data_IF_644648274482
#
_entry.id   IF_644648274482
#
_cell.length_a   1.000
_cell.length_b   1.000
_cell.length_c   1.000
_cell.angle_alpha   90.00
_cell.angle_beta   90.00
_cell.angle_gamma   90.00
#
_symmetry.space_group_name_H-M   'P 1'
#
loop_
_entity.id
_entity.type
_entity.pdbx_description
1 polymer ?
#
# COMPACT_ATOMS: atom_id res chain seq x y z
N UNK A 1 33.71 20.58 14.79
CA UNK A 1 32.92 19.08 14.73
C UNK A 1 31.49 19.73 14.89
N UNK A 2 30.62 18.92 13.95
CA UNK A 2 29.57 19.07 14.02
C UNK A 2 28.83 17.62 14.08
N UNK A 3 27.35 18.02 15.30
CA UNK A 3 26.61 17.49 15.62
C UNK A 3 26.04 16.94 15.85
N UNK A 4 25.24 15.78 15.13
CA UNK A 4 23.89 15.88 14.04
C UNK A 4 22.79 14.97 14.68
N UNK A 5 21.56 15.69 15.22
CA UNK A 5 20.88 14.52 15.73
C UNK A 5 20.05 13.75 14.78
N UNK A 6 20.37 12.80 15.03
CA UNK A 6 19.79 11.54 14.35
C UNK A 6 18.04 11.30 14.76
N UNK A 7 17.38 11.60 13.47
CA UNK A 7 15.92 10.76 13.56
C UNK A 7 15.84 9.72 14.77
N UNK A 8 14.99 10.07 15.31
CA UNK A 8 14.30 8.78 15.98
C UNK A 8 14.19 7.96 14.84
N UNK A 9 13.53 6.48 15.56
CA UNK A 9 13.39 5.57 14.74
C UNK A 9 12.18 6.07 13.61
N UNK A 10 11.49 7.24 13.68
CA UNK A 10 10.09 8.01 12.69
C UNK A 10 9.82 7.01 11.19
N UNK A 11 11.40 6.51 10.78
CA UNK A 11 11.07 6.26 9.47
C UNK A 11 10.46 4.51 9.43
N UNK A 12 10.62 3.86 10.81
CA UNK A 12 9.78 2.75 10.95
C UNK A 12 8.77 2.78 11.70
N UNK A 13 8.08 3.75 12.07
CA UNK A 13 6.75 4.00 12.50
C UNK A 13 5.83 3.03 11.99
N UNK A 14 5.28 1.86 12.70
CA UNK A 14 4.12 1.61 12.06
C UNK A 14 3.20 2.21 11.51
N UNK A 15 2.55 2.23 10.43
CA UNK A 15 1.01 3.00 10.11
C UNK A 15 0.07 2.45 11.25
N UNK A 16 -0.77 3.50 11.77
CA UNK A 16 -1.28 3.38 13.02
C UNK A 16 -2.66 2.23 12.24
N UNK A 17 -3.77 1.57 13.00
CA UNK A 17 -4.46 0.47 12.87
C UNK A 17 -5.52 1.50 12.37
N UNK A 18 -6.54 1.37 11.41
CA UNK A 18 -7.81 1.93 10.60
C UNK A 18 -7.85 2.42 9.65
N UNK A 19 -8.58 2.91 8.84
CA UNK A 19 -8.46 3.43 7.49
C UNK A 19 -7.34 4.27 7.57
N UNK A 20 -6.71 4.04 6.31
CA UNK A 20 -6.23 5.61 5.64
C UNK A 20 -6.16 5.23 4.22
N UNK A 21 -6.14 6.65 3.66
CA UNK A 21 -5.73 6.95 2.56
C UNK A 21 -4.26 6.69 1.94
N UNK A 22 -4.03 6.06 0.83
CA UNK A 22 -2.54 5.46 0.23
C UNK A 22 -2.82 6.19 -1.39
N UNK A 23 -1.31 6.75 -1.02
CA UNK A 23 -1.27 7.17 -3.10
C UNK A 23 -0.16 5.70 -3.35
N UNK A 24 -0.47 5.59 -4.22
CA UNK A 24 0.48 4.51 -5.26
C UNK A 24 1.87 5.25 -5.48
N UNK A 25 2.79 5.50 -5.24
CA UNK A 25 4.00 5.96 -5.45
C UNK A 25 4.90 5.52 -6.62
N UNK A 26 4.87 4.06 -6.36
CA UNK A 26 5.53 3.04 -7.95
C UNK A 26 5.20 2.17 -7.17
N UNK A 27 5.01 1.32 -8.77
CA UNK A 27 4.98 -0.03 -9.04
C UNK A 27 6.39 -0.93 -9.83
N UNK A 28 6.52 -1.67 -9.45
CA UNK A 28 7.68 -2.86 -10.46
C UNK A 28 6.93 -4.16 -10.67
N UNK A 29 6.97 -4.46 -11.76
CA UNK A 29 6.90 -5.77 -12.18
C UNK A 29 8.00 -6.80 -12.80
N UNK A 30 8.03 -7.80 -12.14
CA UNK A 30 9.65 -8.95 -12.36
C UNK A 30 8.78 -9.62 -13.12
N UNK A 31 8.63 -9.87 -14.60
CA UNK A 31 7.88 -11.19 -15.31
C UNK A 31 8.46 -11.96 -15.62
N UNK A 32 9.92 -11.92 -15.00
CA UNK A 32 9.77 -13.42 -14.57
C UNK A 32 9.63 -14.04 -13.73
N UNK A 33 9.63 -13.63 -12.58
CA UNK A 33 9.15 -14.22 -11.41
C UNK A 33 7.31 -14.27 -11.15
N UNK A 34 6.81 -13.11 -11.83
CA UNK A 34 5.51 -12.64 -11.74
C UNK A 34 5.16 -11.90 -10.24
N UNK A 35 6.39 -11.15 -10.34
CA UNK A 35 6.30 -10.14 -8.93
C UNK A 35 6.08 -8.98 -9.16
N UNK A 36 4.62 -8.17 -8.69
CA UNK A 36 4.07 -6.95 -8.65
C UNK A 36 4.50 -6.89 -7.13
N UNK A 37 5.26 -5.79 -7.49
CA UNK A 37 5.50 -4.98 -6.32
C UNK A 37 4.87 -3.25 -5.99
N UNK A 38 3.94 -3.25 -5.38
CA UNK A 38 3.41 -1.59 -5.35
C UNK A 38 3.49 -1.06 -3.92
N UNK A 39 4.25 0.16 -4.53
CA UNK A 39 4.17 1.21 -3.01
C UNK A 39 3.44 2.20 -2.74
N UNK A 40 3.02 2.36 -1.74
CA UNK A 40 2.47 3.29 -1.44
C UNK A 40 2.80 3.99 -0.30
N UNK A 41 2.64 5.73 -0.09
CA UNK A 41 2.31 6.04 1.03
C UNK A 41 1.51 6.88 1.79
N UNK A 42 1.22 7.21 3.08
CA UNK A 42 -0.05 8.17 3.68
C UNK A 42 0.74 9.08 3.26
N UNK A 43 -0.66 9.91 3.58
CA UNK A 43 -0.30 11.59 3.70
C UNK A 43 1.08 12.06 4.46
N UNK A 44 1.44 11.07 5.96
CA UNK A 44 2.47 11.69 6.44
C UNK A 44 3.50 11.11 5.79
N UNK A 45 3.38 10.67 5.06
CA UNK A 45 5.29 9.56 4.25
C UNK A 45 4.88 8.53 4.77
N UNK A 46 4.37 8.00 5.41
CA UNK A 46 5.05 6.68 6.16
C UNK A 46 4.14 5.51 4.64
N UNK A 47 5.61 4.59 5.08
CA UNK A 47 5.57 3.76 3.33
C UNK A 47 5.06 2.10 3.96
N UNK A 48 4.26 2.05 2.87
CA UNK A 48 3.89 0.51 2.78
C UNK A 48 3.82 -0.25 1.14
N UNK A 49 4.30 -1.30 1.62
CA UNK A 49 4.77 -2.22 -0.14
C UNK A 49 3.81 -3.12 -0.10
N UNK A 50 2.87 -3.35 -1.03
CA UNK A 50 1.82 -4.78 -1.49
C UNK A 50 2.66 -5.37 -2.41
N UNK A 51 3.03 -6.70 -2.32
CA UNK A 51 2.83 -7.52 -3.18
C UNK A 51 2.40 -8.27 -3.62
N UNK A 52 2.16 -8.72 -5.07
CA UNK A 52 1.41 -9.96 -5.48
C UNK A 52 1.95 -10.90 -6.17
N UNK A 53 2.13 -12.14 -5.85
CA UNK A 53 2.72 -13.19 -7.03
C UNK A 53 2.18 -13.52 -7.73
N UNK A 54 1.93 -13.34 -9.13
CA UNK A 54 0.95 -13.30 -9.98
C UNK A 54 1.61 -14.75 -10.89
N UNK A 55 2.62 -15.01 -10.61
CA UNK A 55 3.15 -17.19 -11.05
C UNK A 55 3.40 -17.24 -9.63
N UNK A 56 3.31 -18.99 -9.57
CA UNK A 56 3.94 -19.47 -8.90
C UNK A 56 5.31 -20.02 -9.23
N UNK A 57 5.80 -20.78 -8.11
CA UNK A 57 6.63 -21.21 -8.56
C UNK A 57 7.06 -22.05 -9.40
N UNK A 58 6.37 -22.79 -10.31
CA UNK A 58 6.39 -23.54 -11.44
C UNK A 58 6.92 -22.30 -13.03
N UNK A 59 6.49 -21.63 -12.34
CA UNK A 59 6.14 -20.42 -13.56
C UNK A 59 4.47 -20.26 -13.97
N UNK A 60 3.95 -20.79 -13.31
CA UNK A 60 2.19 -21.21 -13.98
C UNK A 60 1.47 -20.07 -13.40
N UNK A 61 0.36 -19.41 -13.71
CA UNK A 61 -0.38 -18.44 -13.60
C UNK A 61 -1.30 -18.89 -11.86
N UNK A 62 -0.49 -17.70 -11.01
CA UNK A 62 -0.60 -18.41 -9.47
C UNK A 62 -2.53 -17.22 -9.59
N UNK A 63 -3.46 -18.28 -9.59
CA UNK A 63 -4.41 -17.15 -9.89
C UNK A 63 -5.28 -16.65 -8.26
N UNK A 64 -4.68 -17.25 -7.70
CA UNK A 64 -5.21 -16.38 -5.68
C UNK A 64 -4.41 -15.17 -6.05
N UNK A 65 -3.17 -14.96 -6.73
CA UNK A 65 -2.52 -13.72 -6.75
C UNK A 65 -3.13 -12.98 -7.74
N UNK A 66 -3.32 -13.57 -8.83
CA UNK A 66 -3.76 -12.81 -10.10
C UNK A 66 -5.45 -12.03 -9.59
N UNK A 67 -5.87 -12.74 -9.05
CA UNK A 67 -7.36 -12.59 -8.44
C UNK A 67 -7.17 -10.94 -7.43
N UNK A 68 -6.15 -11.21 -6.45
CA UNK A 68 -6.14 -10.43 -5.55
C UNK A 68 -5.10 -8.95 -6.07
N UNK A 69 -4.59 -9.03 -7.43
CA UNK A 69 -3.73 -7.91 -8.23
C UNK A 69 -4.99 -7.44 -8.72
N UNK A 70 -6.05 -8.60 -9.32
CA UNK A 70 -6.95 -7.20 -9.52
C UNK A 70 -7.87 -6.74 -9.15
N UNK A 71 -8.26 -6.90 -8.14
CA UNK A 71 -9.10 -6.39 -6.88
C UNK A 71 -8.50 -5.11 -6.81
N UNK A 72 -7.14 -5.08 -6.43
CA UNK A 72 -6.26 -3.80 -6.11
C UNK A 72 -6.41 -2.89 -7.59
N UNK A 73 -6.27 -3.09 -8.64
CA UNK A 73 -6.33 -2.57 -9.50
C UNK A 73 -7.47 -1.90 -10.09
N UNK A 74 -8.92 -2.74 -10.14
CA UNK A 74 -9.66 -2.14 -10.21
C UNK A 74 -10.05 -0.99 -9.07
N UNK A 75 -9.65 -1.52 -7.47
CA UNK A 75 -9.72 -0.27 -6.65
C UNK A 75 -9.12 1.04 -6.87
N UNK A 76 -7.96 0.72 -7.23
CA UNK A 76 -7.16 1.79 -7.11
C UNK A 76 -7.28 2.52 -8.32
N UNK A 77 -8.13 2.29 -9.67
CA UNK A 77 -8.54 2.61 -10.72
C UNK A 77 -10.09 3.09 -10.72
N UNK A 78 -10.79 2.58 -9.67
CA UNK A 78 -11.98 3.35 -9.21
C UNK A 78 -12.94 2.54 -10.26
N UNK A 79 -12.55 1.36 -11.45
CA UNK A 79 -13.26 1.04 -12.21
C UNK A 79 -13.64 -0.65 -11.91
N UNK A 80 -14.40 -1.44 -11.95
CA UNK A 80 -14.22 -2.54 -11.50
C UNK A 80 -14.76 -3.61 -12.55
N UNK A 81 -15.14 -2.53 -14.27
CA UNK A 81 -15.41 -3.70 -15.28
C UNK A 81 -13.99 -3.49 -16.29
N UNK A 82 -13.05 -2.91 -15.46
CA UNK A 82 -11.79 -3.16 -16.18
C UNK A 82 -11.35 -4.78 -16.18
N UNK A 83 -10.87 -5.06 -17.63
CA UNK A 83 -10.10 -6.52 -18.08
C UNK A 83 -8.80 -6.55 -17.94
N UNK A 84 -8.33 -5.39 -18.09
CA UNK A 84 -6.57 -5.77 -18.52
C UNK A 84 -6.20 -3.92 -17.77
N UNK A 85 -4.88 -4.23 -17.51
CA UNK A 85 -4.28 -2.70 -17.15
C UNK A 85 -2.91 -2.18 -17.36
N UNK A 86 -2.24 -1.42 -17.85
CA UNK A 86 -0.89 -1.26 -18.14
C UNK A 86 -0.61 -1.02 -15.99
N UNK A 87 0.19 -2.31 -15.68
CA UNK A 87 0.74 -1.45 -13.62
C UNK A 87 1.27 -0.23 -13.63
N UNK A 88 1.70 0.32 -14.94
CA UNK A 88 2.73 1.89 -14.59
C UNK A 88 1.28 2.67 -14.78
N UNK A 89 0.12 2.34 -15.13
CA UNK A 89 -0.99 3.94 -15.10
C UNK A 89 -1.68 3.59 -13.62
N UNK A 90 -1.21 2.71 -12.23
CA UNK A 90 -1.58 2.39 -11.27
C UNK A 90 -0.83 3.78 -10.28
N UNK A 91 0.50 4.48 -11.16
CA UNK A 91 1.03 5.14 -10.40
C UNK A 91 0.59 6.63 -10.09
N UNK A 92 0.25 7.14 -9.49
CA UNK A 92 -0.43 8.43 -8.72
C UNK A 92 -1.95 8.06 -8.43
N UNK A 93 -2.18 7.04 -8.48
CA UNK A 93 -3.56 6.48 -8.40
C UNK A 93 -3.69 6.55 -6.40
N UNK A 94 -4.65 6.43 -6.08
CA UNK A 94 -5.18 6.28 -4.89
C UNK A 94 -5.94 5.38 -4.18
N UNK A 95 -5.82 4.36 -3.26
CA UNK A 95 -6.43 3.48 -2.86
C UNK A 95 -6.62 3.89 -0.76
N UNK A 96 -7.74 3.34 -0.67
CA UNK A 96 -8.27 3.53 0.90
C UNK A 96 -8.02 1.84 1.18
N UNK A 97 -7.35 2.13 2.31
CA UNK A 97 -6.85 0.46 2.82
C UNK A 97 -7.17 0.53 4.45
N UNK A 98 -7.57 -0.60 4.94
CA UNK A 98 -7.60 -0.78 6.37
C UNK A 98 -6.37 -1.31 6.99
N UNK A 99 -5.72 -0.18 7.93
CA UNK A 99 -4.56 -1.19 8.42
C UNK A 99 -4.65 -1.79 9.48
N UNK A 100 -4.63 -3.16 9.91
CA UNK A 100 -4.46 -3.91 10.77
C UNK A 100 -2.95 -4.06 11.33
N UNK A 101 -2.58 -4.39 13.20
CA UNK A 101 -1.07 -4.84 13.11
C UNK A 101 -1.33 -6.39 13.57
N UNK A 102 -0.05 -7.35 13.59
CA UNK A 102 -0.25 -8.49 13.55
C UNK A 102 1.09 -8.78 13.88
N UNK A 103 1.20 -9.46 15.04
CA UNK A 103 2.93 -10.05 15.53
C UNK A 103 3.08 -11.60 14.62
N UNK A 104 4.37 -11.39 14.53
CA UNK A 104 4.86 -12.19 13.56
C UNK A 104 4.68 -13.67 14.77
N UNK A 105 5.09 -14.75 13.84
CA UNK A 105 5.03 -15.85 14.76
C UNK A 105 6.52 -16.79 15.57
N UNK A 106 7.69 -15.68 14.86
CA UNK A 106 8.64 -16.01 15.50
C UNK A 106 9.30 -15.11 16.52
N UNK A 107 9.75 -15.46 17.16
CA UNK A 107 10.61 -14.28 17.75
C UNK A 107 11.91 -13.83 17.13
N UNK A 108 12.45 -12.84 17.47
CA UNK A 108 13.75 -12.19 17.31
C UNK A 108 14.70 -12.95 18.05
N UNK A 109 16.19 -13.55 17.32
CA UNK A 109 16.90 -14.54 17.98
C UNK A 109 17.92 -13.67 18.52
N UNK A 110 17.65 -12.23 18.53
CA UNK A 110 18.96 -11.53 19.54
C UNK A 110 18.21 -10.99 20.41
N UNK A 111 16.79 -10.46 20.45
CA UNK A 111 15.99 -9.55 21.33
C UNK A 111 15.15 -10.83 21.85
N UNK A 112 14.48 -11.96 21.79
CA UNK A 112 13.54 -12.46 22.02
C UNK A 112 11.93 -11.82 21.55
N UNK A 113 12.21 -10.99 21.01
CA UNK A 113 10.74 -9.91 20.42
C UNK A 113 10.00 -10.82 19.78
N UNK A 114 9.03 -9.99 19.33
CA UNK A 114 8.24 -10.48 17.61
C UNK A 114 8.09 -9.43 17.74
N UNK A 115 8.46 -9.30 15.98
CA UNK A 115 8.05 -7.93 15.16
C UNK A 115 6.76 -7.69 15.04
N UNK A 116 6.22 -6.56 14.67
CA UNK A 116 5.11 -6.28 14.83
C UNK A 116 4.81 -5.88 13.25
N UNK A 117 3.78 -6.16 12.35
CA UNK A 117 3.72 -5.93 10.79
C UNK A 117 2.51 -5.26 10.39
N UNK A 118 2.37 -3.86 9.94
CA UNK A 118 0.89 -3.35 9.58
C UNK A 118 0.60 -4.11 8.10
N UNK A 119 -0.73 -4.42 8.27
CA UNK A 119 -1.14 -5.23 7.14
C UNK A 119 -2.21 -4.49 6.63
N UNK A 120 -2.54 -4.22 4.79
CA UNK A 120 -3.58 -3.69 4.71
C UNK A 120 -4.74 -4.85 4.55
N UNK A 121 -5.43 -5.37 4.91
CA UNK A 121 -6.57 -5.95 5.12
C UNK A 121 -7.67 -6.06 4.59
N UNK A 122 -8.14 -4.46 4.18
CA UNK A 122 -9.36 -4.31 3.69
C UNK A 122 -9.14 -3.02 2.35
N UNK A 123 -9.59 -2.86 1.38
CA UNK A 123 -9.20 -1.71 0.48
C UNK A 123 -11.00 -1.19 -0.36
N UNK A 124 -10.75 -0.13 -0.42
CA UNK A 124 -11.88 0.42 -1.05
C UNK A 124 -11.84 1.42 -1.99
N UNK A 125 -11.69 2.04 -3.18
CA UNK A 125 -11.76 3.41 -3.33
C UNK A 125 -11.21 4.68 -2.69
N UNK A 126 -11.21 5.05 -3.60
CA UNK A 126 -9.99 6.95 -2.83
C UNK A 126 -10.42 7.46 -3.55
N UNK A 127 -10.86 9.10 -2.72
CA UNK A 127 -10.51 10.09 -3.37
C UNK A 127 -9.77 10.95 -3.54
N UNK A 128 -8.57 10.68 -2.85
CA UNK A 128 -7.37 10.88 -2.73
C UNK A 128 -6.82 11.32 -1.13
N UNK A 129 -5.71 12.00 -0.99
CA UNK A 129 -5.71 12.50 0.25
C UNK A 129 -6.85 13.59 0.54
N UNK A 130 -8.22 13.18 1.59
CA UNK A 130 -8.85 14.11 1.66
C UNK A 130 -8.38 14.75 2.73
N UNK A 131 -7.86 15.66 2.06
CA UNK A 131 -6.95 16.83 3.23
C UNK A 131 -8.65 17.65 3.37
N UNK A 132 -8.43 18.18 4.72
CA UNK A 132 -9.45 18.84 5.22
C UNK A 132 -9.42 20.18 4.10
N UNK A 133 -8.64 20.56 3.87
CA UNK A 133 -8.73 21.65 3.26
C UNK A 133 -8.95 21.63 1.50
N UNK A 134 -8.83 20.44 1.35
CA UNK A 134 -9.04 20.31 0.09
C UNK A 134 -10.73 20.27 -0.22
N UNK A 135 -11.42 19.48 0.86
CA UNK A 135 -12.30 18.89 1.14
C UNK A 135 -13.53 20.21 0.87
N UNK A 136 -12.88 20.95 2.16
CA UNK A 136 -13.04 22.11 2.41
C UNK A 136 -13.87 22.72 1.43
N UNK A 137 -12.81 23.15 0.21
CA UNK A 137 -12.69 23.52 -0.82
C UNK A 137 -13.95 23.43 -1.61
N UNK A 138 -14.30 22.03 -1.52
CA UNK A 138 -15.07 21.62 -2.35
C UNK A 138 -16.53 22.17 -2.14
N UNK A 139 -16.85 22.07 -0.53
CA UNK A 139 -18.11 22.41 -0.38
C UNK A 139 -18.15 23.68 -0.57
N UNK A 140 -17.29 24.23 -0.40
CA UNK A 140 -17.21 25.98 -0.52
C UNK A 140 -17.60 26.10 -1.45
N UNK A 141 -17.45 25.60 -2.44
CA UNK A 141 -17.55 25.64 -4.18
C UNK A 141 -18.89 25.61 -4.04
N UNK A 142 -19.80 25.17 -3.43
CA UNK A 142 -21.25 24.79 -3.66
C UNK A 142 -21.61 26.44 -3.00
N UNK A 143 -21.21 26.96 -2.97
CA UNK A 143 -21.62 28.04 -1.76
C UNK A 143 -22.45 28.77 -2.76
#
# INVERSE_FOLDING_TARGET
MAIINLSESKGFSLIPEGWHDFKIVGVEYDERFGKMEIQLATKSGQKHTERYMLLDNDGEINQGGVNAFSFFARVAMNDFQIDSIDHEDLVGKFIRGKIEHKKGTKPNPKTGKYATFANITEKEPSVGFADAGAVDLSELDDL
#
